data_IF_819847435400
#
_entry.id   IF_819847435400
#
_cell.length_a   1.000
_cell.length_b   1.000
_cell.length_c   1.000
_cell.angle_alpha   90.00
_cell.angle_beta   90.00
_cell.angle_gamma   90.00
#
_symmetry.space_group_name_H-M   'P 1'
#
loop_
_entity.id
_entity.type
_entity.pdbx_description
1 polymer ?
#
# COMPACT_ATOMS: atom_id res chain seq x y z
N UNK A 1 21.83 -21.63 -25.08
CA UNK A 1 20.95 -20.37 -24.82
C UNK A 1 21.05 -20.11 -23.44
N UNK A 2 20.89 -21.13 -22.24
CA UNK A 2 20.62 -20.74 -20.84
C UNK A 2 22.09 -21.23 -20.33
N UNK A 3 23.48 -21.65 -20.52
CA UNK A 3 24.39 -21.61 -19.80
C UNK A 3 26.02 -20.38 -20.26
N UNK A 4 24.86 -20.05 -21.44
CA UNK A 4 26.06 -18.57 -22.02
C UNK A 4 25.39 -17.18 -21.13
N UNK A 5 23.99 -17.11 -20.47
CA UNK A 5 23.29 -16.47 -19.51
C UNK A 5 23.98 -16.36 -18.17
N UNK A 6 24.39 -17.20 -17.68
CA UNK A 6 24.53 -17.47 -16.42
C UNK A 6 26.53 -16.99 -15.87
N UNK A 7 27.21 -17.66 -16.94
CA UNK A 7 28.43 -17.57 -17.01
C UNK A 7 28.59 -15.48 -17.46
N UNK A 8 27.26 -14.98 -18.18
CA UNK A 8 27.89 -13.79 -17.95
C UNK A 8 27.59 -13.17 -16.99
N UNK A 9 26.58 -13.59 -15.91
CA UNK A 9 25.82 -12.80 -14.78
C UNK A 9 27.34 -12.74 -13.83
N UNK A 10 28.06 -13.65 -14.16
CA UNK A 10 28.68 -13.81 -12.68
C UNK A 10 30.48 -12.93 -13.41
N UNK A 11 30.47 -12.35 -14.58
CA UNK A 11 31.87 -11.50 -15.34
C UNK A 11 30.92 -9.70 -14.98
N UNK A 12 30.26 -10.13 -14.56
CA UNK A 12 29.91 -8.62 -13.82
C UNK A 12 30.68 -8.01 -12.67
N UNK A 13 31.12 -7.24 -12.65
CA UNK A 13 32.16 -6.77 -11.16
C UNK A 13 31.12 -5.86 -10.57
N UNK A 14 30.35 -6.65 -9.94
CA UNK A 14 28.62 -6.03 -8.85
C UNK A 14 29.60 -6.06 -7.82
N UNK A 15 29.90 -4.93 -7.43
CA UNK A 15 30.28 -4.43 -5.85
C UNK A 15 28.55 -4.93 -4.56
N UNK A 16 28.83 -6.18 -4.11
CA UNK A 16 27.58 -6.52 -3.59
C UNK A 16 27.57 -5.95 -2.26
N UNK A 17 28.24 -5.53 -1.53
CA UNK A 17 28.37 -4.34 -0.34
C UNK A 17 27.43 -3.72 -0.60
N UNK A 18 28.06 -3.37 -1.63
CA UNK A 18 27.25 -1.34 -1.90
C UNK A 18 25.99 -1.43 -2.06
N UNK A 19 25.22 -2.95 -3.27
CA UNK A 19 23.83 -3.48 -3.52
C UNK A 19 23.85 -3.65 -2.36
N UNK A 20 24.02 -4.52 -0.91
CA UNK A 20 23.28 -3.94 -0.03
C UNK A 20 22.79 -3.03 0.97
N UNK A 21 23.78 -2.30 0.52
CA UNK A 21 24.00 -1.13 1.48
C UNK A 21 22.89 0.00 0.96
N UNK A 22 22.75 0.00 -0.17
CA UNK A 22 22.04 0.78 -1.22
C UNK A 22 20.37 0.33 -0.67
N UNK A 23 20.60 -1.30 -0.53
CA UNK A 23 18.61 -1.82 -0.79
C UNK A 23 18.30 -1.30 0.51
N UNK A 24 19.24 -1.62 1.77
CA UNK A 24 18.87 -1.23 3.13
C UNK A 24 18.40 0.20 3.61
N UNK A 25 19.37 1.25 2.59
CA UNK A 25 19.16 2.26 2.89
C UNK A 25 17.81 2.76 2.08
N UNK A 26 16.87 2.14 1.22
CA UNK A 26 15.78 2.33 0.84
C UNK A 26 14.94 1.44 1.62
N UNK A 27 15.49 -0.21 1.82
CA UNK A 27 13.85 -0.86 2.30
C UNK A 27 14.00 -0.53 4.25
N UNK A 28 14.70 0.09 4.69
CA UNK A 28 14.22 0.25 6.06
C UNK A 28 13.46 1.69 6.05
N UNK A 29 13.72 3.05 6.14
CA UNK A 29 13.20 4.07 5.86
C UNK A 29 11.74 3.77 5.11
N UNK A 30 11.48 3.15 3.96
CA UNK A 30 9.98 2.80 3.67
C UNK A 30 8.98 1.74 4.79
N UNK A 31 9.90 0.92 5.13
CA UNK A 31 9.40 -0.05 6.01
C UNK A 31 8.89 0.35 7.44
N UNK A 32 9.86 1.58 7.47
CA UNK A 32 9.51 2.60 8.86
C UNK A 32 8.44 3.24 8.54
N UNK A 33 8.14 4.03 7.21
CA UNK A 33 6.81 4.40 6.71
C UNK A 33 5.71 3.77 7.27
N UNK A 34 5.56 2.24 6.65
CA UNK A 34 4.51 1.73 6.40
C UNK A 34 4.02 1.02 8.06
N UNK A 35 5.27 0.90 8.73
CA UNK A 35 4.79 1.34 10.22
C UNK A 35 4.26 2.50 10.61
N UNK A 36 5.02 3.34 10.76
CA UNK A 36 4.01 4.70 10.98
C UNK A 36 2.91 4.91 10.76
N UNK A 37 2.41 4.52 9.45
CA UNK A 37 1.03 4.14 8.83
C UNK A 37 -0.02 3.44 9.89
N UNK A 38 0.52 2.44 10.16
CA UNK A 38 -0.25 1.39 11.31
C UNK A 38 0.05 1.94 12.21
N UNK A 39 0.60 2.92 12.77
CA UNK A 39 0.75 3.46 14.45
C UNK A 39 -0.16 4.68 14.07
N UNK A 40 -0.40 5.41 13.15
CA UNK A 40 -1.53 6.35 12.92
C UNK A 40 -2.97 5.64 13.80
N UNK A 41 -3.33 4.94 12.29
CA UNK A 41 -4.88 4.27 12.94
C UNK A 41 -4.64 3.59 14.22
N UNK A 42 -3.40 2.72 14.96
CA UNK A 42 -3.89 2.28 15.65
C UNK A 42 -4.23 3.50 17.15
N UNK A 43 -3.67 4.47 17.29
CA UNK A 43 -3.73 5.71 17.60
C UNK A 43 -4.87 6.00 17.89
N UNK A 44 -5.65 6.66 16.27
CA UNK A 44 -7.10 6.79 16.44
C UNK A 44 -8.10 5.62 17.01
N UNK A 45 -7.93 4.46 16.60
CA UNK A 45 -8.73 3.20 17.27
C UNK A 45 -8.57 3.63 18.71
N UNK A 46 -7.36 3.63 19.66
CA UNK A 46 -7.33 3.29 20.72
C UNK A 46 -8.05 4.46 21.42
N UNK A 47 -7.72 5.74 20.75
CA UNK A 47 -8.29 6.91 21.67
C UNK A 47 -9.55 7.31 21.32
N UNK A 48 -10.40 6.94 19.96
CA UNK A 48 -11.48 7.47 19.92
C UNK A 48 -12.33 5.60 20.58
N UNK A 49 -11.84 5.04 20.85
CA UNK A 49 -12.38 3.71 21.70
C UNK A 49 -12.81 4.38 22.85
N UNK A 50 -12.23 5.15 23.78
CA UNK A 50 -12.01 5.76 25.11
C UNK A 50 -13.18 6.28 25.03
N UNK A 51 -13.87 6.95 24.10
CA UNK A 51 -14.76 8.37 23.73
C UNK A 51 -16.20 7.08 24.08
N UNK A 52 -16.39 6.40 23.00
CA UNK A 52 -17.31 5.50 22.85
C UNK A 52 -17.83 4.57 21.62
N UNK A 53 -18.26 3.64 22.07
CA UNK A 53 -18.10 2.24 20.75
C UNK A 53 -19.15 3.35 19.84
N UNK A 54 -19.78 3.90 19.25
CA UNK A 54 -20.30 4.15 18.03
C UNK A 54 -19.55 5.46 17.69
N UNK A 55 -19.14 6.79 18.50
CA UNK A 55 -17.88 7.32 18.25
C UNK A 55 -16.77 6.66 17.26
N UNK A 56 -16.32 5.28 17.55
CA UNK A 56 -15.31 4.52 17.04
C UNK A 56 -15.37 3.82 15.32
N UNK A 57 -16.50 3.04 16.07
CA UNK A 57 -17.14 2.51 14.55
C UNK A 57 -17.79 3.80 13.99
N UNK A 58 -18.18 4.80 13.95
CA UNK A 58 -18.78 5.87 13.19
C UNK A 58 -17.25 6.43 11.77
N UNK A 59 -16.10 6.68 13.64
CA UNK A 59 -14.96 7.41 12.58
C UNK A 59 -14.02 6.16 11.64
N UNK A 60 -14.77 4.84 12.05
CA UNK A 60 -14.01 3.53 11.38
C UNK A 60 -14.59 2.96 10.18
N UNK A 61 -15.61 3.78 10.26
CA UNK A 61 -16.42 3.25 8.81
C UNK A 61 -16.38 4.33 7.78
N UNK A 62 -16.22 5.86 8.63
CA UNK A 62 -15.74 6.71 7.57
C UNK A 62 -14.35 6.45 7.02
N UNK A 63 -13.48 6.36 7.47
CA UNK A 63 -12.36 5.38 7.24
C UNK A 63 -12.01 4.57 6.38
N UNK A 64 -13.35 4.08 5.97
CA UNK A 64 -13.20 2.87 4.35
C UNK A 64 -13.47 3.46 3.54
N UNK A 65 -13.66 4.81 3.85
CA UNK A 65 -14.14 5.75 2.21
C UNK A 65 -12.68 6.21 2.15
N UNK A 66 -11.95 6.75 3.13
CA UNK A 66 -10.67 7.27 2.68
C UNK A 66 -10.02 6.05 2.25
N UNK A 67 -10.15 4.60 2.62
CA UNK A 67 -8.95 3.83 2.28
C UNK A 67 -9.55 3.24 1.19
N UNK A 68 -10.65 3.63 0.45
CA UNK A 68 -11.18 3.36 -1.31
C UNK A 68 -9.96 4.63 -2.09
N UNK A 69 -10.00 5.81 -1.31
CA UNK A 69 -9.42 7.11 -2.10
C UNK A 69 -8.51 6.28 -2.40
N UNK A 70 -7.06 5.68 -1.03
CA UNK A 70 -6.14 5.50 -0.42
C UNK A 70 -5.49 4.41 -1.72
N UNK A 71 -6.32 3.60 -2.30
CA UNK A 71 -6.26 2.38 -3.04
C UNK A 71 -5.96 3.02 -4.77
N UNK A 72 -6.58 4.29 -4.96
CA UNK A 72 -6.58 4.87 -6.34
C UNK A 72 -5.20 5.76 -6.19
N UNK A 73 -5.00 6.45 -5.06
CA UNK A 73 -3.55 7.11 -4.94
C UNK A 73 -2.49 6.13 -5.15
N UNK A 74 -2.55 4.56 -4.06
CA UNK A 74 -1.36 4.13 -4.52
C UNK A 74 -1.09 3.18 -5.99
N UNK A 75 -2.30 3.21 -6.12
CA UNK A 75 -2.18 2.65 -7.45
C UNK A 75 -1.12 3.68 -8.82
N UNK A 76 -1.97 5.15 -8.80
CA UNK A 76 -1.68 5.87 -9.44
C UNK A 76 0.30 6.17 -9.13
N UNK A 77 0.58 6.73 -8.31
CA UNK A 77 1.66 6.83 -7.61
C UNK A 77 2.83 5.66 -7.72
N UNK A 78 2.00 4.57 -7.27
CA UNK A 78 3.21 3.40 -7.89
C UNK A 78 3.17 3.11 -10.03
N UNK A 79 2.21 3.13 -10.44
CA UNK A 79 1.89 3.29 -11.90
C UNK A 79 2.84 4.50 -12.17
N UNK A 80 2.96 5.57 -11.32
CA UNK A 80 4.28 6.91 -11.71
C UNK A 80 5.36 6.58 -11.51
N UNK A 81 5.75 5.86 -10.33
CA UNK A 81 6.84 5.50 -10.34
C UNK A 81 7.48 4.67 -11.29
N UNK A 82 6.95 3.94 -11.80
CA UNK A 82 7.59 3.15 -12.91
C UNK A 82 8.17 3.95 -13.82
N UNK A 83 7.91 5.10 -14.22
CA UNK A 83 7.99 6.03 -15.09
C UNK A 83 9.23 7.08 -14.46
N UNK A 84 9.01 7.38 -13.65
CA UNK A 84 9.74 8.41 -12.55
C UNK A 84 11.28 7.32 -12.68
N UNK A 85 11.24 6.39 -11.94
CA UNK A 85 12.88 5.26 -11.78
C UNK A 85 13.40 5.46 -12.53
N UNK A 86 12.70 4.81 -14.01
CA UNK A 86 12.94 5.02 -14.97
C UNK A 86 14.10 6.36 -15.67
N UNK A 87 13.32 7.40 -15.90
CA UNK A 87 13.56 8.49 -15.94
C UNK A 87 14.52 8.82 -15.22
N UNK A 88 14.68 8.92 -14.03
CA UNK A 88 15.82 8.81 -12.88
C UNK A 88 17.03 8.40 -12.97
N UNK A 89 16.79 7.41 -13.51
CA UNK A 89 17.94 6.40 -14.05
C UNK A 89 18.79 6.77 -15.38
N UNK A 90 18.08 7.46 -16.63
CA UNK A 90 18.04 7.88 -17.95
C UNK A 90 18.60 9.49 -17.42
N UNK A 91 18.90 10.09 -16.10
CA UNK A 91 19.22 11.45 -16.45
C UNK A 91 18.19 12.81 -16.45
N UNK A 92 17.11 12.29 -16.99
CA UNK A 92 16.05 13.12 -17.46
C UNK A 92 14.97 14.02 -16.24
N UNK A 93 15.55 14.65 -15.47
CA UNK A 93 14.99 15.63 -14.84
C UNK A 93 13.66 16.08 -15.37
N UNK A 94 13.45 16.74 -16.57
CA UNK A 94 12.28 17.24 -16.77
C UNK A 94 11.24 15.94 -17.25
N UNK A 95 11.70 15.18 -17.85
CA UNK A 95 10.23 14.30 -17.53
C UNK A 95 9.93 13.81 -16.22
N UNK A 96 10.67 13.90 -15.05
CA UNK A 96 10.23 14.04 -13.73
C UNK A 96 9.43 14.76 -13.73
N UNK A 97 9.70 16.25 -13.41
CA UNK A 97 9.26 17.28 -13.43
C UNK A 97 7.61 17.23 -14.52
N UNK A 98 7.55 16.89 -15.25
CA UNK A 98 6.20 16.32 -16.12
C UNK A 98 5.38 15.53 -15.69
N UNK A 99 5.78 14.63 -15.28
CA UNK A 99 5.18 13.64 -14.78
C UNK A 99 4.88 13.65 -13.26
N UNK A 100 5.44 14.82 -12.61
CA UNK A 100 5.46 14.99 -11.00
C UNK A 100 3.86 16.17 -11.33
N UNK A 101 3.82 16.61 -11.95
CA UNK A 101 2.78 17.72 -12.52
C UNK A 101 1.22 16.81 -13.06
N UNK A 102 2.12 15.78 -13.56
CA UNK A 102 0.45 14.98 -14.15
C UNK A 102 -0.51 13.82 -13.04
N UNK A 103 0.94 13.62 -12.59
CA UNK A 103 0.44 12.87 -11.01
C UNK A 103 -0.38 14.02 -9.78
N UNK A 104 0.51 15.18 -10.11
CA UNK A 104 -0.55 15.59 -8.77
C UNK A 104 -2.16 15.92 -9.53
N UNK A 105 -2.12 16.67 -11.13
CA UNK A 105 -3.25 16.94 -11.28
C UNK A 105 -4.26 16.08 -11.57
N UNK A 106 -3.71 14.36 -11.79
CA UNK A 106 -4.64 13.18 -11.49
C UNK A 106 -5.07 12.79 -9.87
N UNK A 107 -4.07 12.99 -9.05
CA UNK A 107 -4.19 12.77 -7.73
C UNK A 107 -5.56 14.06 -7.41
N UNK A 108 -5.12 15.42 -7.21
CA UNK A 108 -5.91 16.14 -7.29
C UNK A 108 -7.80 15.71 -8.20
N UNK A 109 -7.41 15.58 -8.88
CA UNK A 109 -9.25 15.12 -9.71
C UNK A 109 -9.57 13.59 -8.93
N UNK A 110 -8.79 13.08 -8.46
CA UNK A 110 -9.34 11.84 -7.90
C UNK A 110 -9.85 11.96 -6.60
N UNK A 111 -9.24 12.91 -5.94
CA UNK A 111 -9.46 12.80 -4.34
C UNK A 111 -10.15 14.37 -4.47
N UNK A 112 -10.76 15.37 -5.35
CA UNK A 112 -12.01 16.13 -5.49
C UNK A 112 -12.99 15.56 -5.56
N UNK A 113 -12.82 14.36 -6.18
CA UNK A 113 -14.37 13.53 -6.23
C UNK A 113 -15.09 12.86 -4.96
N UNK A 114 -13.98 12.49 -4.49
CA UNK A 114 -14.28 11.99 -2.82
C UNK A 114 -14.34 12.76 -2.17
N UNK A 115 -14.03 14.36 -2.24
CA UNK A 115 -13.98 14.98 -1.32
C UNK A 115 -15.31 15.67 -1.47
N UNK A 116 -16.12 15.92 -3.00
CA UNK A 116 -17.29 16.41 -3.05
C UNK A 116 -18.40 15.48 -2.73
N UNK A 117 -18.13 13.82 -3.15
CA UNK A 117 -19.18 12.96 -2.55
C UNK A 117 -19.23 13.08 -1.29
N UNK A 118 -17.99 13.25 -0.36
CA UNK A 118 -17.66 13.01 0.91
C UNK A 118 -18.93 14.17 1.56
N UNK A 119 -19.05 15.64 0.72
CA UNK A 119 -19.91 16.74 1.23
C UNK A 119 -21.27 16.71 0.74
N UNK A 120 -21.53 16.22 -0.37
CA UNK A 120 -22.49 16.25 -0.53
C UNK A 120 -23.87 14.88 -0.15
N UNK A 121 -23.39 13.80 -0.23
CA UNK A 121 -23.88 12.82 -0.14
C UNK A 121 -23.21 11.77 1.43
N UNK A 122 -22.89 12.54 2.50
CA UNK A 122 -21.95 11.82 3.73
C UNK A 122 -22.98 10.93 4.40
N UNK A 123 -23.91 10.78 4.18
CA UNK A 123 -24.91 9.83 5.12
C UNK A 123 -25.36 8.62 4.11
N UNK A 124 -25.32 8.96 2.67
CA UNK A 124 -25.32 7.80 1.74
C UNK A 124 -24.19 7.11 1.67
N UNK A 125 -23.07 7.80 1.81
CA UNK A 125 -22.05 7.18 1.91
C UNK A 125 -21.70 6.16 3.22
N UNK A 126 -22.29 6.72 4.36
CA UNK A 126 -22.13 5.97 5.20
C UNK A 126 -23.17 4.80 5.34
N UNK A 127 -24.69 4.99 4.56
CA UNK A 127 -25.26 4.04 4.64
C UNK A 127 -25.08 2.80 4.19
N UNK A 128 -24.38 3.02 3.43
CA UNK A 128 -22.96 1.90 2.41
C UNK A 128 -22.79 0.55 2.95
N UNK A 129 -22.68 1.01 4.59
CA UNK A 129 -21.38 0.15 5.66
C UNK A 129 -22.36 0.06 6.85
N UNK A 130 -23.46 0.75 7.52
CA UNK A 130 -24.43 0.27 8.43
C UNK A 130 -25.55 1.43 8.23
N UNK A 131 -26.75 1.01 8.66
CA UNK A 131 -28.47 1.50 9.44
C UNK A 131 -28.45 1.92 10.34
N UNK A 132 -27.11 1.65 11.47
CA UNK A 132 -27.71 2.03 12.81
C UNK A 132 -27.34 3.96 12.64
N UNK A 133 -28.79 4.53 13.02
CA UNK A 133 -28.79 5.87 12.79
C UNK A 133 -27.78 6.87 13.40
N UNK A 134 -27.45 6.35 14.59
CA UNK A 134 -26.02 7.11 15.78
C UNK A 134 -24.85 6.79 15.22
N UNK A 135 -24.39 5.67 14.35
CA UNK A 135 -23.02 5.49 13.97
C UNK A 135 -23.09 6.32 12.46
N UNK A 136 -23.86 6.22 11.57
CA UNK A 136 -23.80 7.60 10.69
C UNK A 136 -24.01 8.82 10.91
N UNK A 137 -24.62 9.40 12.08
CA UNK A 137 -24.70 11.10 12.28
C UNK A 137 -23.10 10.96 12.86
N UNK A 138 -22.40 10.26 13.74
CA UNK A 138 -21.02 10.26 14.15
C UNK A 138 -20.15 10.57 12.80
N UNK A 139 -20.31 9.58 12.01
CA UNK A 139 -19.45 9.52 10.54
C UNK A 139 -19.62 10.51 9.87
N UNK A 140 -21.09 11.13 9.52
CA UNK A 140 -21.05 12.30 9.06
C UNK A 140 -19.88 13.71 9.68
N UNK A 141 -20.02 13.88 10.92
CA UNK A 141 -19.09 14.73 11.66
C UNK A 141 -18.18 14.47 11.12
N UNK A 142 -17.87 13.27 11.43
CA UNK A 142 -16.05 12.82 11.38
C UNK A 142 -15.57 13.43 9.78
N UNK A 143 -16.46 12.66 8.66
CA UNK A 143 -16.63 12.57 7.48
C UNK A 143 -16.41 13.92 6.47
N UNK A 144 -16.92 14.84 6.93
CA UNK A 144 -17.12 16.56 6.71
C UNK A 144 -15.94 17.11 6.88
N UNK A 145 -15.57 16.96 7.91
CA UNK A 145 -14.19 17.25 8.03
C UNK A 145 -12.63 16.87 7.61
N UNK A 146 -12.58 15.47 7.88
CA UNK A 146 -11.21 15.07 7.08
C UNK A 146 -11.48 14.97 5.55
N UNK A 147 -12.38 15.32 4.68
CA UNK A 147 -13.25 15.43 3.25
C UNK A 147 -11.70 16.71 3.11
N UNK A 148 -12.21 17.73 3.84
CA UNK A 148 -11.13 18.76 3.74
C UNK A 148 -9.26 18.39 3.18
N UNK A 149 -9.21 17.26 4.07
CA UNK A 149 -7.67 16.90 4.13
C UNK A 149 -7.09 15.97 2.56
N UNK A 150 -8.81 15.61 2.25
CA UNK A 150 -8.09 14.76 0.51
C UNK A 150 -7.70 15.51 -0.95
N UNK A 151 -7.72 16.57 -0.72
CA UNK A 151 -6.75 17.08 -1.84
C UNK A 151 -5.09 17.11 -1.09
N UNK A 152 -5.27 17.66 0.27
CA UNK A 152 -4.02 18.06 0.49
C UNK A 152 -3.07 16.72 0.58
N UNK A 153 -3.80 15.29 1.14
CA UNK A 153 -3.23 14.25 1.01
C UNK A 153 -2.96 14.13 -0.30
N UNK A 154 -3.75 13.91 -1.41
CA UNK A 154 -3.48 13.29 -2.80
C UNK A 154 -1.96 14.49 -3.34
N UNK A 155 -1.98 15.17 -3.15
CA UNK A 155 -0.78 16.53 -3.59
C UNK A 155 0.24 15.49 -2.61
N UNK A 156 0.32 15.67 -1.64
CA UNK A 156 1.52 15.29 -0.59
C UNK A 156 2.12 13.95 -1.04
N UNK A 157 1.24 12.89 -0.76
CA UNK A 157 1.55 11.92 -1.36
C UNK A 157 2.37 11.92 -3.03
N UNK A 158 1.92 11.67 -4.27
CA UNK A 158 2.35 11.52 -5.09
C UNK A 158 3.36 12.49 -5.12
N UNK A 159 3.84 13.75 -4.60
CA UNK A 159 5.03 14.40 -4.28
C UNK A 159 5.75 13.26 -3.02
N UNK A 160 6.10 12.59 -2.62
CA UNK A 160 6.68 12.10 -1.96
C UNK A 160 7.20 10.57 -2.31
N UNK A 161 6.18 9.86 -3.07
CA UNK A 161 6.61 9.12 -3.86
C UNK A 161 7.39 9.25 -5.10
N UNK A 162 6.96 10.60 -6.11
CA UNK A 162 8.16 10.78 -6.46
C UNK A 162 9.41 11.37 -5.97
N UNK A 163 9.66 11.87 -4.76
CA UNK A 163 11.02 11.82 -3.68
C UNK A 163 11.52 10.47 -3.66
N UNK A 164 10.56 9.74 -3.48
CA UNK A 164 11.35 7.88 -3.14
C UNK A 164 11.66 7.40 -4.62
N UNK A 165 11.24 7.60 -5.44
CA UNK A 165 11.25 7.06 -6.73
C UNK A 165 12.70 7.50 -7.68
N UNK A 166 13.54 8.75 -6.94
CA UNK A 166 14.24 9.22 -6.88
C UNK A 166 15.55 9.42 -5.65
N UNK A 167 15.06 8.49 -5.05
CA UNK A 167 16.21 7.72 -4.31
C UNK A 167 15.92 8.52 -2.97
N UNK A 168 15.16 9.82 -2.48
CA UNK A 168 15.10 10.47 -1.55
C UNK A 168 13.89 10.04 -0.61
N UNK A 169 13.90 9.03 -0.12
CA UNK A 169 13.24 8.20 1.00
C UNK A 169 13.11 8.83 2.12
N UNK A 170 13.87 9.38 2.54
CA UNK A 170 14.25 9.78 4.13
C UNK A 170 13.41 10.99 3.96
N UNK A 171 13.26 11.79 3.06
CA UNK A 171 12.27 13.01 3.07
C UNK A 171 10.78 12.11 3.37
N UNK A 172 10.32 11.46 3.13
CA UNK A 172 8.73 10.92 3.35
C UNK A 172 8.76 10.11 4.73
N UNK A 173 10.00 9.93 4.95
CA UNK A 173 10.22 9.12 6.52
C UNK A 173 9.97 10.47 7.62
N UNK A 174 10.58 11.08 7.37
CA UNK A 174 10.50 12.67 8.21
C UNK A 174 9.25 13.33 7.91
N UNK A 175 8.82 13.56 6.75
CA UNK A 175 7.27 13.85 6.53
C UNK A 175 6.28 13.47 7.53
N UNK A 176 6.49 11.71 7.36
CA UNK A 176 5.42 11.28 8.18
C UNK A 176 5.38 10.73 9.73
N UNK A 177 6.75 10.71 10.32
CA UNK A 177 6.75 11.26 11.90
C UNK A 177 6.46 11.93 12.39
N UNK A 178 6.73 13.47 11.87
CA UNK A 178 6.24 14.16 12.08
C UNK A 178 4.67 14.52 11.98
N UNK A 179 3.97 14.25 10.86
CA UNK A 179 2.47 14.03 10.82
C UNK A 179 1.84 13.10 11.94
N UNK A 180 2.61 11.91 12.10
CA UNK A 180 2.33 11.37 13.12
C UNK A 180 2.23 11.34 14.62
N UNK A 181 3.20 11.92 14.95
CA UNK A 181 3.42 12.80 16.28
C UNK A 181 2.71 13.97 16.52
N UNK A 182 2.05 14.91 15.71
CA UNK A 182 0.96 16.14 15.53
C UNK A 182 -0.66 15.28 15.43
N UNK A 183 -0.57 14.50 14.81
CA UNK A 183 -1.77 13.70 14.56
C UNK A 183 -2.10 13.12 15.99
N UNK A 184 -1.29 12.28 16.78
CA UNK A 184 -1.13 11.71 18.26
C UNK A 184 -1.50 12.79 19.22
N UNK A 185 -0.93 14.33 19.14
CA UNK A 185 -0.84 15.19 20.27
C UNK A 185 -2.09 16.00 20.12
N UNK A 186 -2.13 16.31 18.71
CA UNK A 186 -3.64 17.24 18.31
C UNK A 186 -5.23 16.05 18.69
N UNK A 187 -4.76 14.96 18.63
CA UNK A 187 -6.02 14.27 19.31
C UNK A 187 -5.93 13.87 20.69
N UNK A 188 -5.09 13.83 21.04
CA UNK A 188 -5.15 13.96 22.40
C UNK A 188 -5.90 15.20 23.52
N UNK A 189 -4.99 16.52 22.52
CA UNK A 189 -5.77 17.39 22.65
C UNK A 189 -7.32 17.75 22.36
N UNK A 190 -7.93 17.61 21.13
CA UNK A 190 -9.14 17.65 20.85
C UNK A 190 -10.11 16.59 21.36
N UNK A 191 -9.45 15.42 21.38
CA UNK A 191 -10.76 14.25 21.69
C UNK A 191 -11.22 14.53 23.49
N UNK A 192 -10.45 14.99 24.14
CA UNK A 192 -10.03 14.40 25.40
C UNK A 192 -10.52 15.80 26.22
N UNK A 193 -10.05 16.95 25.12
CA UNK A 193 -10.26 18.27 26.05
C UNK A 193 -8.81 18.81 26.74
N UNK A 194 -7.68 18.46 26.76
CA UNK A 194 -6.85 18.82 27.34
C UNK A 194 -6.54 20.31 27.12
N UNK A 195 -5.62 20.96 27.93
CA UNK A 195 -5.14 22.40 28.17
C UNK A 195 -6.04 23.39 28.05
N UNK A 196 -7.61 23.53 28.56
CA UNK A 196 -8.49 24.05 28.96
C UNK A 196 -9.18 24.13 26.90
N UNK A 197 -8.94 22.88 25.79
CA UNK A 197 -9.36 22.66 25.33
C UNK A 197 -10.94 22.13 25.45
N UNK A 198 -12.36 22.47 24.72
CA UNK A 198 -12.89 21.30 25.04
C UNK A 198 -12.89 20.12 24.00
N UNK A 199 -13.92 19.60 24.99
CA UNK A 199 -13.62 17.68 24.47
C UNK A 199 -14.32 17.93 23.19
N UNK A 200 -13.84 17.56 22.12
CA UNK A 200 -14.85 17.15 20.71
C UNK A 200 -14.96 15.82 20.63
N UNK A 201 -14.22 15.36 20.74
CA UNK A 201 -14.51 13.19 20.73
C UNK A 201 -14.17 13.34 19.07
N UNK A 202 -15.42 12.68 18.34
CA UNK A 202 -14.96 12.43 16.99
C UNK A 202 -14.37 13.55 16.06
N UNK A 203 -15.09 14.73 15.97
CA UNK A 203 -14.95 16.02 15.54
C UNK A 203 -13.08 16.09 15.90
N UNK A 204 -13.06 16.39 16.94
CA UNK A 204 -11.31 16.14 17.74
C UNK A 204 -10.68 15.57 17.11
N UNK A 205 -11.03 14.20 16.79
CA UNK A 205 -9.97 13.19 15.86
C UNK A 205 -10.11 13.80 14.30
N UNK A 206 -11.17 14.25 13.99
CA UNK A 206 -11.15 14.21 12.48
C UNK A 206 -10.28 15.82 12.06
N UNK A 207 -10.14 17.00 13.22
CA UNK A 207 -9.59 18.28 13.13
C UNK A 207 -7.87 18.00 13.30
N UNK A 208 -7.56 17.02 14.18
CA UNK A 208 -6.22 16.56 14.51
C UNK A 208 -5.53 15.97 13.44
N UNK A 209 -6.39 15.22 12.39
CA UNK A 209 -5.84 14.72 11.46
C UNK A 209 -6.06 15.92 10.39
N UNK A 210 -7.10 16.75 9.70
CA UNK A 210 -6.49 17.29 9.11
C UNK A 210 -5.25 18.74 9.17
N UNK A 211 -5.01 19.00 10.68
CA UNK A 211 -3.86 19.80 11.36
C UNK A 211 -2.52 18.88 10.50
N UNK A 212 -2.84 17.14 10.84
CA UNK A 212 -1.44 16.90 10.59
C UNK A 212 -1.16 16.52 9.09
N UNK A 213 -2.30 16.46 7.92
CA UNK A 213 -2.31 16.73 6.59
C UNK A 213 -1.69 17.91 6.42
N UNK A 214 -2.02 19.28 6.87
CA UNK A 214 -1.60 20.82 6.86
C UNK A 214 -0.30 20.67 7.19
N UNK A 215 0.16 19.98 8.25
CA UNK A 215 1.95 19.83 8.70
C UNK A 215 2.26 19.14 7.26
N UNK A 216 2.03 17.94 6.92
CA UNK A 216 2.67 17.33 5.69
C UNK A 216 2.93 18.39 4.65
N UNK A 217 1.78 18.66 4.62
CA UNK A 217 1.82 19.91 3.43
C UNK A 217 2.77 20.83 3.08
N UNK A 218 2.71 21.94 4.75
CA UNK A 218 4.09 22.49 5.04
C UNK A 218 5.42 22.36 4.86
N UNK A 219 5.53 21.06 5.20
CA UNK A 219 7.05 20.28 5.30
C UNK A 219 7.16 20.17 3.74
N UNK A 220 6.25 19.48 2.88
CA UNK A 220 6.49 19.39 1.68
C UNK A 220 6.85 20.08 0.59
N UNK A 221 6.31 21.55 1.16
CA UNK A 221 6.48 22.61 0.19
C UNK A 221 8.01 23.66 0.49
N UNK A 222 7.64 23.30 1.93
CA UNK A 222 9.25 23.92 2.55
C UNK A 222 10.30 23.00 1.62
N UNK A 223 10.63 21.70 2.05
CA UNK A 223 11.56 20.99 1.18
C UNK A 223 11.44 21.27 0.22
N UNK A 224 10.18 21.11 -0.55
CA UNK A 224 10.60 21.58 -1.76
C UNK A 224 11.04 22.78 -2.42
N UNK A 225 10.75 23.80 -1.81
CA UNK A 225 11.60 25.22 -1.54
C UNK A 225 12.74 25.29 -1.95
N UNK A 226 13.47 24.75 -0.37
CA UNK A 226 14.72 25.41 0.33
C UNK A 226 15.86 24.25 -0.12
N UNK A 227 15.25 22.51 0.00
CA UNK A 227 15.95 21.61 -0.23
C UNK A 227 16.39 21.15 -1.74
N UNK A 228 15.36 21.08 -1.93
CA UNK A 228 14.65 19.85 -3.34
C UNK A 228 15.60 20.82 -4.57
N UNK A 229 16.76 20.40 -5.19
CA UNK A 229 17.72 21.20 -6.08
C UNK A 229 17.53 19.94 -7.64
N UNK A 230 16.74 18.98 -7.04
CA UNK A 230 16.77 17.88 -8.28
C UNK A 230 15.74 18.01 -9.29
N UNK A 231 14.42 17.57 -8.59
CA UNK A 231 12.67 17.92 -9.19
C UNK A 231 12.21 18.90 -9.03
N UNK A 232 11.60 19.84 -9.57
CA UNK A 232 10.89 20.99 -9.48
C UNK A 232 9.70 20.77 -9.70
N UNK A 233 8.40 21.39 -8.58
CA UNK A 233 7.19 21.18 -9.75
C UNK A 233 7.08 23.12 -10.33
N UNK A 234 6.81 22.61 -11.46
CA UNK A 234 6.43 23.81 -12.19
C UNK A 234 5.12 23.90 -12.83
N UNK A 235 4.56 25.03 -12.42
CA UNK A 235 2.89 25.21 -12.52
C UNK A 235 3.00 24.91 -14.07
N UNK A 236 3.67 25.61 -14.87
CA UNK A 236 3.36 25.51 -16.89
C UNK A 236 3.55 23.81 -17.33
N UNK A 237 3.99 22.95 -16.07
CA UNK A 237 3.79 21.99 -16.38
C UNK A 237 2.47 21.27 -15.44
N UNK A 238 2.11 21.85 -14.87
CA UNK A 238 0.92 21.30 -14.53
C UNK A 238 -0.56 22.16 -15.55
N UNK A 239 -0.31 23.04 -15.90
CA UNK A 239 -1.52 23.30 -17.11
C UNK A 239 -1.44 22.92 -18.28
N UNK A 240 -0.18 22.77 -19.03
CA UNK A 240 0.72 22.43 -20.39
C UNK A 240 1.02 20.69 -20.31
N UNK A 241 0.34 20.24 -21.12
CA UNK A 241 0.67 18.45 -20.96
C UNK A 241 1.06 17.96 -21.94
N UNK A 242 1.78 17.39 -22.22
CA UNK A 242 2.79 16.74 -23.24
C UNK A 242 1.45 15.47 -23.86
N UNK A 243 0.61 15.34 -25.10
CA UNK A 243 -0.16 14.27 -24.82
C UNK A 243 0.64 12.48 -24.73
N UNK A 244 1.95 12.62 -25.37
CA UNK A 244 2.28 11.30 -25.19
C UNK A 244 3.11 10.80 -23.68
N UNK A 245 2.99 12.04 -23.43
CA UNK A 245 3.59 11.65 -21.62
C UNK A 245 2.40 11.17 -21.07
N UNK A 246 1.23 11.62 -21.27
CA UNK A 246 -0.09 11.47 -20.96
C UNK A 246 -0.90 9.85 -21.21
N UNK A 247 -0.44 9.73 -22.47
CA UNK A 247 -0.51 8.37 -22.90
C UNK A 247 0.14 7.56 -21.81
N UNK A 248 1.42 7.63 -22.03
CA UNK A 248 2.66 6.78 -20.83
C UNK A 248 1.91 6.43 -19.62
N UNK A 249 1.88 7.51 -19.14
CA UNK A 249 1.04 7.83 -18.16
C UNK A 249 -0.01 6.90 -17.64
N UNK A 250 -1.21 6.91 -18.39
CA UNK A 250 -2.62 6.09 -18.37
C UNK A 250 -2.00 4.68 -18.20
N UNK A 251 -1.15 4.53 -19.64
CA UNK A 251 -0.83 3.16 -19.74
C UNK A 251 -0.14 2.35 -19.06
N UNK A 252 0.93 2.97 -17.95
CA UNK A 252 1.31 2.19 -17.08
C UNK A 252 0.70 2.52 -15.85
N UNK A 253 -0.50 3.45 -15.31
CA UNK A 253 -0.79 3.71 -14.45
C UNK A 253 -2.17 3.11 -14.32
N UNK A 254 -3.01 3.14 -15.01
CA UNK A 254 -4.50 2.92 -14.97
C UNK A 254 -4.21 1.11 -14.87
N UNK A 255 -3.61 0.40 -15.39
CA UNK A 255 -3.26 -1.35 -14.99
C UNK A 255 -2.83 -1.39 -13.62
N UNK A 256 -2.09 -0.23 -12.98
CA UNK A 256 -1.76 -0.44 -11.09
C UNK A 256 -3.15 -0.38 -10.44
N UNK A 257 -4.07 0.95 -10.83
CA UNK A 257 -5.20 1.35 -9.96
C UNK A 257 -6.06 0.54 -10.36
N UNK A 258 -6.30 -0.05 -11.56
CA UNK A 258 -6.88 -1.18 -11.35
C UNK A 258 -6.75 -2.30 -10.77
N UNK A 259 -5.53 -2.88 -10.30
CA UNK A 259 -5.00 -4.27 -9.78
C UNK A 259 -5.48 -3.91 -8.37
N UNK A 260 -5.06 -2.58 -7.67
CA UNK A 260 -5.42 -1.95 -6.19
C UNK A 260 -6.28 -1.87 -6.00
N UNK A 261 -7.61 -1.51 -6.89
CA UNK A 261 -9.23 -1.17 -6.31
C UNK A 261 -9.49 -3.23 -6.42
N UNK A 262 -8.91 -4.03 -7.12
CA UNK A 262 -9.54 -4.90 -7.27
C UNK A 262 -9.08 -5.91 -6.46
N UNK A 263 -7.47 -5.53 -5.99
CA UNK A 263 -7.20 -6.45 -4.61
C UNK A 263 -8.26 -6.03 -3.19
N UNK A 264 -8.42 -4.61 -2.99
CA UNK A 264 -9.00 -4.36 -1.97
C UNK A 264 -10.15 -4.75 -2.01
N UNK A 265 -11.01 -4.95 -3.29
CA UNK A 265 -12.51 -5.47 -3.26
C UNK A 265 -12.06 -6.85 -2.90
N UNK A 266 -11.26 -7.45 -3.44
CA UNK A 266 -11.24 -8.91 -2.82
C UNK A 266 -10.91 -9.58 -1.86
N UNK A 267 -9.96 -8.61 -0.87
CA UNK A 267 -9.79 -8.45 0.35
C UNK A 267 -11.24 -8.23 1.07
N UNK A 268 -12.35 -7.39 0.68
CA UNK A 268 -13.07 -7.25 1.49
C UNK A 268 -14.47 -8.55 1.10
N UNK A 269 -14.59 -9.19 -0.41
CA UNK A 269 -15.26 -10.27 -0.47
C UNK A 269 -14.20 -11.28 0.10
N UNK A 270 -13.26 -11.92 0.56
CA UNK A 270 -12.72 -12.59 1.48
C UNK A 270 -13.58 -12.61 3.02
N UNK A 271 -13.37 -11.56 3.46
CA UNK A 271 -13.92 -10.58 4.95
C UNK A 271 -15.41 -11.68 4.91
N UNK A 272 -16.11 -10.76 3.44
CA UNK A 272 -17.53 -11.30 3.68
C UNK A 272 -18.30 -13.03 3.78
N UNK A 273 -16.96 -13.52 2.99
CA UNK A 273 -17.24 -14.68 2.79
C UNK A 273 -17.04 -15.55 4.30
N UNK A 274 -15.88 -15.08 5.02
CA UNK A 274 -15.73 -15.48 6.40
C UNK A 274 -17.01 -14.68 7.58
N UNK A 275 -17.13 -13.90 7.14
CA UNK A 275 -18.61 -13.13 8.04
C UNK A 275 -19.65 -13.88 7.80
N UNK A 276 -20.23 -14.55 7.01
CA UNK A 276 -21.33 -15.70 6.60
C UNK A 276 -21.38 -16.79 7.47
N UNK A 277 -20.00 -17.39 7.57
CA UNK A 277 -19.27 -18.38 8.36
C UNK A 277 -19.61 -18.07 9.72
N UNK A 278 -19.65 -17.37 10.32
CA UNK A 278 -20.17 -17.01 11.59
C UNK A 278 -19.39 -15.70 12.71
N UNK A 279 -19.37 -15.12 13.48
CA UNK A 279 -18.57 -14.25 14.63
C UNK A 279 -17.32 -14.73 14.77
N UNK A 280 -17.30 -15.81 15.08
CA UNK A 280 -16.12 -16.95 15.60
C UNK A 280 -14.98 -16.46 14.83
N UNK A 281 -15.50 -16.41 13.38
CA UNK A 281 -14.20 -16.63 11.97
C UNK A 281 -14.46 -15.26 11.81
N UNK A 282 -15.35 -14.56 12.20
CA UNK A 282 -14.44 -12.63 11.97
C UNK A 282 -13.54 -12.43 13.34
N UNK A 283 -14.40 -12.99 14.36
CA UNK A 283 -13.22 -12.09 14.95
C UNK A 283 -11.58 -12.85 14.96
N UNK A 284 -11.51 -14.43 15.15
CA UNK A 284 -10.57 -14.42 14.59
C UNK A 284 -9.98 -13.95 13.32
N UNK A 285 -10.66 -13.88 11.74
CA UNK A 285 -9.75 -12.94 10.85
C UNK A 285 -9.17 -12.00 11.12
N UNK A 286 -10.06 -10.89 11.94
CA UNK A 286 -9.78 -10.33 12.56
C UNK A 286 -8.31 -9.57 12.83
N UNK A 287 -8.03 -10.51 13.93
CA UNK A 287 -6.55 -10.96 14.59
C UNK A 287 -5.65 -10.99 13.56
N UNK A 288 -5.82 -12.31 12.69
CA UNK A 288 -4.95 -12.86 11.57
C UNK A 288 -4.91 -11.84 10.86
N UNK A 289 -5.86 -10.98 10.17
CA UNK A 289 -5.20 -9.70 9.18
C UNK A 289 -4.38 -8.28 9.91
N UNK A 290 -4.40 -8.27 11.33
CA UNK A 290 -3.59 -7.29 11.93
C UNK A 290 -2.25 -7.90 12.19
N UNK A 291 -2.25 -9.27 12.38
CA UNK A 291 -0.50 -10.26 12.32
C UNK A 291 -0.05 -10.02 11.21
N UNK A 292 -1.10 -10.20 9.96
CA UNK A 292 -0.55 -9.93 8.60
C UNK A 292 -0.01 -8.67 7.99
N UNK A 293 -0.57 -7.97 8.52
CA UNK A 293 0.21 -6.93 8.38
C UNK A 293 1.30 -5.84 8.91
N UNK A 294 1.32 -6.69 10.08
CA UNK A 294 2.82 -6.50 10.80
C UNK A 294 3.89 -7.26 10.27
N UNK A 295 3.73 -8.73 9.88
CA UNK A 295 4.45 -9.05 9.24
C UNK A 295 4.98 -9.37 7.82
N UNK A 296 4.15 -8.33 7.02
CA UNK A 296 4.40 -8.15 5.96
C UNK A 296 5.21 -6.38 5.78
N UNK A 297 5.17 -6.31 6.78
CA UNK A 297 5.73 -4.62 6.83
C UNK A 297 6.73 -4.22 6.16
N UNK A 298 7.78 -5.24 6.08
CA UNK A 298 9.46 -5.28 5.66
C UNK A 298 9.08 -5.46 4.46
N UNK A 299 8.18 -6.50 3.74
CA UNK A 299 7.77 -6.92 2.46
C UNK A 299 7.74 -5.80 1.82
N UNK A 300 6.39 -5.21 1.81
CA UNK A 300 6.13 -3.88 0.85
C UNK A 300 7.21 -3.16 0.79
N UNK A 301 8.09 -2.99 1.49
CA UNK A 301 9.49 -1.61 1.79
C UNK A 301 10.39 -2.32 0.79
N UNK A 302 10.61 -3.64 0.63
CA UNK A 302 11.27 -4.25 0.16
C UNK A 302 10.72 -4.34 -1.34
N UNK A 303 9.69 -4.17 -2.02
CA UNK A 303 9.05 -4.70 -2.69
C UNK A 303 8.98 -2.80 -3.75
N UNK A 304 8.95 -1.42 -3.17
CA UNK A 304 8.97 -1.00 -3.24
C UNK A 304 10.32 -0.49 -3.19
N UNK A 305 11.13 -0.59 -2.91
CA UNK A 305 12.83 -0.55 -2.39
C UNK A 305 13.01 -0.80 -4.12
N UNK A 306 13.06 -2.21 -4.51
CA UNK A 306 12.89 -2.93 -5.45
C UNK A 306 12.48 -2.55 -6.88
N UNK A 307 10.91 -1.94 -7.02
CA UNK A 307 10.72 -1.17 -8.04
C UNK A 307 11.76 0.11 -8.30
N UNK A 308 11.81 0.58 -7.45
CA UNK A 308 12.71 1.88 -7.48
C UNK A 308 14.20 1.69 -8.08
N UNK A 309 15.16 0.48 -7.50
CA UNK A 309 16.50 0.52 -7.55
C UNK A 309 16.31 -0.38 -9.29
N UNK A 310 15.52 -1.08 -9.74
CA UNK A 310 15.73 -1.67 -10.58
C UNK A 310 15.00 -0.72 -11.18
N UNK A 311 14.05 -0.02 -11.32
CA UNK A 311 13.54 0.84 -12.78
C UNK A 311 14.66 2.26 -12.66
N UNK A 312 15.83 2.75 -12.02
CA UNK A 312 16.78 3.12 -11.92
C UNK A 312 17.92 2.57 -13.08
N UNK A 313 17.92 1.21 -12.69
CA UNK A 313 18.59 0.65 -13.59
C UNK A 313 18.70 0.12 -15.07
N UNK A 314 17.33 -0.29 -14.99
CA UNK A 314 16.40 -0.20 -16.30
C UNK A 314 16.63 0.98 -17.19
N UNK A 315 16.41 2.08 -16.38
CA UNK A 315 16.59 3.52 -16.84
C UNK A 315 17.70 3.95 -17.85
N UNK A 316 19.03 3.18 -16.62
CA UNK A 316 20.42 3.50 -17.35
C UNK A 316 20.86 2.22 -18.12
N UNK A 317 19.45 1.50 -18.83
CA UNK A 317 20.37 0.46 -19.65
C UNK A 317 21.08 -0.43 -19.52
N UNK A 318 20.89 -0.33 -18.10
CA UNK A 318 22.07 -1.62 -17.57
C UNK A 318 21.49 -3.13 -17.60
N UNK A 319 21.07 -3.89 -18.14
CA UNK A 319 19.71 -4.81 -18.13
C UNK A 319 20.29 -6.19 -17.50
N UNK A 320 21.80 -6.55 -18.01
CA UNK A 320 22.55 -7.59 -17.16
C UNK A 320 22.34 -7.37 -15.82
N UNK A 321 23.06 -6.02 -15.09
CA UNK A 321 22.93 -5.91 -13.77
C UNK A 321 21.00 -5.71 -13.37
N UNK A 322 20.35 -5.23 -14.06
CA UNK A 322 19.02 -5.47 -13.54
C UNK A 322 18.53 -6.79 -13.39
N UNK A 323 18.84 -7.95 -14.05
CA UNK A 323 18.72 -9.29 -13.82
C UNK A 323 19.67 -9.82 -12.62
N UNK A 324 20.63 -9.37 -12.71
CA UNK A 324 21.37 -10.18 -11.27
C UNK A 324 20.69 -9.54 -10.65
N UNK A 325 20.32 -7.99 -9.81
CA UNK A 325 19.51 -7.74 -8.96
C UNK A 325 18.24 -8.32 -8.80
N UNK A 326 18.03 -8.57 -10.06
CA UNK A 326 16.30 -9.17 -9.77
C UNK A 326 16.58 -10.27 -9.00
N UNK A 327 17.37 -11.36 -9.31
CA UNK A 327 17.59 -12.53 -8.57
C UNK A 327 17.86 -12.68 -6.94
N UNK A 328 18.66 -11.13 -6.43
CA UNK A 328 18.87 -10.95 -5.23
C UNK A 328 17.97 -10.31 -4.55
N UNK A 329 16.83 -9.75 -5.18
CA UNK A 329 15.60 -8.93 -4.24
C UNK A 329 14.95 -10.51 -4.20
N UNK A 330 14.56 -11.48 -5.24
CA UNK A 330 13.86 -12.44 -5.12
C UNK A 330 14.51 -13.09 -3.71
N UNK A 331 15.27 -13.57 -3.94
CA UNK A 331 16.01 -14.21 -2.45
C UNK A 331 15.66 -13.43 -1.11
N UNK A 332 16.19 -12.03 -1.31
CA UNK A 332 15.83 -11.20 -0.39
C UNK A 332 13.94 -11.13 0.51
N UNK A 333 13.27 -11.65 -0.48
CA UNK A 333 11.65 -11.91 -0.32
C UNK A 333 11.45 -12.79 0.48
N UNK A 334 12.33 -13.67 -0.28
CA UNK A 334 11.62 -15.41 0.31
C UNK A 334 12.17 -15.12 1.51
N UNK A 335 13.59 -14.76 2.06
CA UNK A 335 14.18 -14.55 3.30
C UNK A 335 13.39 -13.75 4.24
N UNK A 336 12.70 -12.83 3.87
CA UNK A 336 11.98 -11.58 4.54
C UNK A 336 10.21 -12.25 4.81
N UNK A 337 10.16 -13.17 4.07
CA UNK A 337 8.79 -13.99 4.06
C UNK A 337 8.77 -15.16 4.85
N UNK A 338 9.63 -15.61 5.44
CA UNK A 338 10.57 -16.65 6.30
C UNK A 338 10.54 -16.44 7.64
N UNK A 339 11.22 -15.09 7.66
CA UNK A 339 10.94 -14.29 8.76
C UNK A 339 10.11 -13.55 9.42
N UNK A 340 8.74 -13.49 8.70
CA UNK A 340 7.22 -12.55 8.89
C UNK A 340 6.58 -14.16 9.28
N UNK A 341 6.79 -15.42 8.26
CA UNK A 341 5.95 -16.51 9.03
C UNK A 341 6.31 -16.91 10.34
N UNK A 342 8.14 -16.55 10.33
CA UNK A 342 7.79 -17.33 11.57
C UNK A 342 7.80 -16.72 13.05
N UNK A 343 7.65 -15.41 13.28
CA UNK A 343 7.60 -14.12 13.68
C UNK A 343 5.53 -14.36 14.20
N UNK A 344 5.07 -14.78 13.24
CA UNK A 344 3.58 -14.88 13.23
C UNK A 344 3.58 -16.18 14.17
N UNK A 345 4.38 -17.55 13.91
CA UNK A 345 4.42 -18.50 14.69
C UNK A 345 4.51 -18.57 15.94
N UNK A 346 5.64 -17.97 16.11
CA UNK A 346 6.54 -17.29 17.53
C UNK A 346 5.28 -16.44 18.28
N UNK A 347 4.89 -15.16 17.68
CA UNK A 347 3.77 -14.59 18.18
C UNK A 347 2.15 -15.63 18.85
N UNK A 348 2.13 -16.82 17.84
CA UNK A 348 0.92 -16.92 17.81
C UNK A 348 0.16 -17.31 19.44
N UNK A 349 1.04 -17.82 20.00
CA UNK A 349 0.61 -18.67 21.71
C UNK A 349 0.34 -17.67 22.66
N UNK A 350 1.68 -16.54 22.31
CA UNK A 350 1.40 -14.65 23.00
C UNK A 350 0.02 -14.56 22.67
N UNK A 351 -0.51 -14.38 21.48
CA UNK A 351 -1.54 -13.26 21.12
C UNK A 351 -2.53 -14.37 21.63
N UNK A 352 -3.08 -15.40 21.73
CA UNK A 352 -3.88 -15.77 21.66
C UNK A 352 -4.13 -16.36 23.00
N UNK A 353 -3.37 -15.98 24.04
CA UNK A 353 -3.47 -16.03 25.36
C UNK A 353 -3.89 -15.11 26.09
N UNK A 354 -3.28 -13.85 25.35
CA UNK A 354 -3.73 -12.36 25.82
C UNK A 354 -5.67 -11.97 25.37
N UNK A 355 -5.73 -12.74 24.52
CA UNK A 355 -7.32 -12.50 24.27
C UNK A 355 -8.92 -13.27 24.68
N UNK A 356 -9.45 -12.45 24.72
CA UNK A 356 -10.81 -12.66 25.09
C UNK A 356 -12.06 -13.90 24.38
N UNK A 357 -11.03 -14.65 23.59
CA UNK A 357 -11.60 -14.96 22.69
C UNK A 357 -12.80 -16.52 23.36
N UNK A 358 -13.61 -17.04 22.19
CA UNK A 358 -14.65 -18.06 22.56
C UNK A 358 -13.57 -19.18 21.86
N UNK A 359 -13.30 -20.24 22.55
CA UNK A 359 -13.06 -21.16 22.28
C UNK A 359 -12.78 -21.85 21.02
N UNK A 360 -13.82 -22.21 20.45
CA UNK A 360 -14.00 -21.77 18.84
C UNK A 360 -13.04 -20.86 18.16
N UNK A 361 -13.52 -19.28 18.62
CA UNK A 361 -12.90 -18.84 17.79
C UNK A 361 -10.79 -18.42 18.08
N UNK A 362 -10.85 -19.33 19.10
CA UNK A 362 -9.24 -19.36 19.38
C UNK A 362 -8.61 -20.54 18.65
N UNK A 363 -9.62 -21.65 18.60
CA UNK A 363 -9.16 -23.08 17.56
C UNK A 363 -9.28 -22.15 15.99
N UNK A 364 -9.50 -21.42 15.41
CA UNK A 364 -9.99 -21.15 14.29
C UNK A 364 -8.72 -19.90 14.28
N UNK A 365 -8.88 -19.15 14.79
CA UNK A 365 -7.30 -18.03 14.50
C UNK A 365 -5.91 -19.02 14.89
N UNK A 366 -5.65 -19.98 15.95
CA UNK A 366 -4.76 -20.66 15.74
C UNK A 366 -4.54 -21.69 14.21
N UNK A 367 -5.42 -22.02 13.93
CA UNK A 367 -5.53 -22.27 12.54
C UNK A 367 -4.84 -21.82 11.37
N UNK A 368 -5.69 -20.40 11.42
CA UNK A 368 -5.30 -18.96 10.89
C UNK A 368 -4.23 -18.42 10.85
N UNK A 369 -3.30 -18.54 11.39
CA UNK A 369 -1.90 -18.45 12.16
C UNK A 369 -1.40 -19.47 11.16
N UNK A 370 -1.27 -20.84 11.24
CA UNK A 370 -0.67 -21.68 10.54
C UNK A 370 -0.60 -21.74 9.37
N UNK A 371 -1.70 -21.30 8.78
CA UNK A 371 -2.32 -21.13 7.46
C UNK A 371 -1.37 -19.54 6.80
N UNK A 372 -1.42 -18.71 7.63
CA UNK A 372 -0.60 -17.57 7.16
C UNK A 372 0.74 -17.42 7.37
N UNK A 373 1.55 -18.24 8.51
CA UNK A 373 3.13 -18.78 8.06
C UNK A 373 3.87 -18.88 7.05
N UNK A 374 3.28 -19.74 6.44
CA UNK A 374 3.64 -20.00 4.37
C UNK A 374 2.88 -19.07 3.80
N UNK A 375 1.59 -18.29 4.20
CA UNK A 375 0.96 -17.81 3.09
C UNK A 375 1.71 -16.31 3.10
N UNK A 376 2.60 -15.54 4.12
CA UNK A 376 3.22 -14.70 4.25
C UNK A 376 4.82 -14.88 3.10
N UNK A 377 5.10 -15.91 3.20
CA UNK A 377 6.21 -16.54 2.57
C UNK A 377 5.94 -16.11 0.69
N UNK A 378 5.01 -16.78 0.09
CA UNK A 378 4.54 -17.26 -0.70
C UNK A 378 3.87 -15.23 -1.55
N UNK A 379 3.17 -14.70 -0.66
CA UNK A 379 2.98 -12.97 -0.52
C UNK A 379 4.26 -12.18 -0.80
N UNK A 380 5.37 -12.19 0.19
CA UNK A 380 6.22 -11.73 0.33
C UNK A 380 6.92 -11.66 -1.34
N UNK A 381 7.31 -12.91 -1.43
CA UNK A 381 7.30 -13.09 -2.66
C UNK A 381 6.89 -12.28 -4.05
N UNK A 382 5.49 -12.58 -3.60
CA UNK A 382 4.88 -12.22 -5.22
C UNK A 382 4.65 -10.83 -5.38
N UNK A 383 4.73 -9.96 -4.11
CA UNK A 383 4.63 -8.82 -4.00
C UNK A 383 5.93 -8.22 -4.45
N UNK A 384 6.45 -8.84 -4.19
CA UNK A 384 8.46 -8.05 -4.93
C UNK A 384 8.68 -8.38 -6.35
N UNK A 385 7.77 -9.79 -6.74
CA UNK A 385 7.47 -10.10 -8.41
C UNK A 385 6.89 -9.17 -8.91
N UNK A 386 5.82 -8.78 -8.31
CA UNK A 386 4.25 -7.91 -9.41
C UNK A 386 4.98 -6.66 -9.12
N UNK A 387 5.21 -6.16 -7.74
CA UNK A 387 5.02 -4.53 -7.68
C UNK A 387 6.44 -3.95 -7.54
N UNK A 388 7.14 -4.75 -7.44
CA UNK A 388 8.44 -4.64 -7.38
C UNK A 388 9.29 -4.68 -8.83
N UNK A 389 9.28 -6.12 -9.50
CA UNK A 389 9.82 -6.16 -10.59
C UNK A 389 9.62 -6.12 -11.99
N UNK A 390 8.19 -6.92 -12.04
CA UNK A 390 7.40 -6.31 -13.08
C UNK A 390 7.06 -4.60 -13.09
N UNK A 391 6.32 -4.39 -12.36
CA UNK A 391 6.55 -2.81 -12.15
C UNK A 391 7.72 -2.03 -12.70
N UNK A 392 8.97 -2.03 -11.69
CA UNK A 392 9.74 -1.47 -12.77
C UNK A 392 10.24 -1.55 -14.07
N UNK A 393 9.61 -2.55 -14.70
CA UNK A 393 10.02 -2.87 -16.23
C UNK A 393 8.75 -2.32 -17.32
N UNK A 394 7.64 -2.15 -16.60
CA UNK A 394 6.38 -1.67 -16.98
C UNK A 394 5.58 -2.63 -17.47
N UNK A 395 5.77 -3.62 -16.62
CA UNK A 395 4.88 -5.00 -17.32
C UNK A 395 3.52 -5.22 -16.33
N UNK A 396 2.76 -3.88 -16.39
CA UNK A 396 1.79 -3.50 -15.53
C UNK A 396 0.31 -4.23 -15.71
N UNK A 397 0.46 -4.61 -17.40
CA UNK A 397 -0.96 -5.39 -17.20
C UNK A 397 -0.61 -6.80 -17.19
N UNK A 398 0.34 -7.39 -17.14
CA UNK A 398 -0.05 -8.67 -16.71
C UNK A 398 0.16 -9.14 -15.18
N UNK A 399 0.62 -8.09 -14.70
CA UNK A 399 0.47 -8.06 -12.92
C UNK A 399 -1.28 -7.98 -12.77
N UNK A 400 -1.71 -6.54 -13.70
CA UNK A 400 -3.39 -7.01 -12.72
C UNK A 400 -4.37 -7.95 -13.22
N UNK A 401 -3.82 -8.80 -14.88
CA UNK A 401 -4.37 -9.63 -15.17
C UNK A 401 -3.95 -11.12 -14.54
N UNK A 402 -2.74 -11.21 -14.03
CA UNK A 402 -3.03 -12.36 -12.99
C UNK A 402 -3.65 -12.17 -11.72
N UNK A 403 -3.11 -11.29 -11.37
CA UNK A 403 -3.62 -10.89 -9.90
C UNK A 403 -4.96 -10.94 -9.78
N UNK A 404 -6.26 -10.35 -10.61
CA UNK A 404 -7.40 -10.35 -10.71
C UNK A 404 -8.09 -12.07 -11.23
N UNK A 405 -7.45 -12.68 -12.12
CA UNK A 405 -7.48 -13.81 -12.81
C UNK A 405 -7.36 -15.00 -11.43
N UNK A 406 -6.45 -14.80 -10.57
CA UNK A 406 -5.66 -16.06 -9.79
C UNK A 406 -6.75 -15.67 -8.24
N UNK A 407 -6.97 -14.22 -8.03
CA UNK A 407 -7.75 -13.87 -6.73
C UNK A 407 -9.33 -14.39 -6.97
N UNK A 408 -9.86 -13.67 -7.90
CA UNK A 408 -11.51 -13.68 -8.27
C UNK A 408 -11.97 -14.94 -9.05
N UNK A 409 -11.18 -15.46 -9.89
CA UNK A 409 -11.43 -16.36 -10.58
C UNK A 409 -11.03 -17.97 -9.71
N UNK A 410 -10.23 -18.07 -8.75
CA UNK A 410 -9.51 -19.31 -7.99
C UNK A 410 -10.27 -18.89 -6.70
N UNK A 411 -9.38 -18.23 -5.94
CA UNK A 411 -9.07 -18.25 -4.33
C UNK A 411 -10.76 -17.71 -4.18
N UNK A 412 -11.55 -16.58 -4.61
CA UNK A 412 -12.89 -16.35 -3.82
C UNK A 412 -13.85 -17.09 -4.36
N UNK A 413 -14.12 -17.75 -5.66
CA UNK A 413 -14.73 -18.16 -6.00
C UNK A 413 -14.88 -19.94 -5.43
N UNK A 414 -13.41 -20.39 -5.31
CA UNK A 414 -13.46 -21.56 -4.34
C UNK A 414 -14.31 -21.76 -3.53
N UNK A 415 -13.64 -20.70 -2.53
CA UNK A 415 -13.97 -20.25 -0.73
C UNK A 415 -15.42 -19.79 -0.91
N UNK A 416 -15.65 -19.53 -1.51
CA UNK A 416 -16.74 -19.15 -1.83
C UNK A 416 -18.12 -20.75 -2.05
N UNK A 417 -17.76 -21.29 -3.07
CA UNK A 417 -18.41 -22.52 -3.04
C UNK A 417 -18.14 -23.46 -2.09
N UNK A 418 -16.60 -23.44 -1.19
CA UNK A 418 -16.71 -24.35 -0.53
C UNK A 418 -17.50 -24.06 0.98
N UNK A 419 -17.77 -22.48 1.13
CA UNK A 419 -18.02 -21.74 2.60
C UNK A 419 -20.16 -22.37 2.04
N UNK A 420 -20.73 -21.57 0.94
CA UNK A 420 -21.87 -21.79 0.54
C UNK A 420 -22.65 -22.86 0.00
N UNK A 421 -21.83 -24.05 -0.67
CA UNK A 421 -21.99 -24.77 -1.21
C UNK A 421 -21.91 -25.86 -0.66
N UNK A 422 -20.79 -26.42 -0.16
CA UNK A 422 -20.02 -27.55 0.26
C UNK A 422 -19.82 -27.56 2.28
N UNK A 423 -20.35 -26.60 2.28
CA UNK A 423 -20.26 -26.37 3.80
C UNK A 423 -19.04 -26.79 4.70
N UNK A 424 -17.77 -26.21 3.50
CA UNK A 424 -16.48 -26.83 4.72
C UNK A 424 -16.20 -25.96 6.08
N UNK A 425 -15.53 -26.38 6.87
CA UNK A 425 -15.32 -25.99 7.63
C UNK A 425 -14.31 -24.48 7.54
N UNK A 426 -14.60 -23.38 8.57
CA UNK A 426 -13.80 -21.82 8.54
C UNK A 426 -12.62 -22.37 8.21
N UNK A 427 -11.24 -22.92 9.00
CA UNK A 427 -10.08 -23.35 8.56
C UNK A 427 -9.73 -24.22 7.30
N UNK A 428 -10.78 -24.52 6.56
CA UNK A 428 -10.67 -25.35 5.09
C UNK A 428 -11.20 -24.27 3.97
N UNK A 429 -11.70 -23.70 3.89
CA UNK A 429 -12.48 -22.36 3.18
C UNK A 429 -11.31 -21.26 3.76
N UNK A 430 -10.53 -20.87 4.88
CA UNK A 430 -9.50 -19.99 4.91
C UNK A 430 -8.45 -20.44 4.17
N UNK A 431 -8.09 -21.87 3.75
CA UNK A 431 -7.01 -22.25 3.00
C UNK A 431 -7.12 -21.74 1.45
N UNK A 432 -8.52 -22.07 1.54
CA UNK A 432 -9.05 -22.00 -0.14
C UNK A 432 -8.69 -20.54 -0.41
N UNK A 433 -9.13 -19.57 0.19
CA UNK A 433 -9.10 -18.05 0.17
C UNK A 433 -7.92 -17.77 0.23
N UNK A 434 -6.81 -18.14 0.90
CA UNK A 434 -5.54 -17.31 1.18
C UNK A 434 -4.79 -18.56 -0.16
N UNK A 435 -5.05 -19.46 -0.82
CA UNK A 435 -4.35 -19.79 -2.54
C UNK A 435 -4.04 -19.34 -3.33
N UNK A 436 -4.47 -18.22 -3.71
CA UNK A 436 -4.34 -17.47 -4.47
C UNK A 436 -2.36 -16.94 -4.45
N UNK A 437 -2.34 -16.77 -3.81
CA UNK A 437 -0.24 -16.13 -3.43
C UNK A 437 0.54 -17.80 -4.09
N UNK A 438 -0.30 -18.97 -3.78
CA UNK A 438 0.59 -20.24 -4.09
C UNK A 438 0.41 -20.30 -5.15
N UNK A 439 -0.73 -20.04 -5.99
CA UNK A 439 -1.25 -20.49 -7.36
C UNK A 439 -0.47 -19.21 -8.25
N UNK A 440 0.10 -17.94 -7.67
CA UNK A 440 1.29 -16.93 -8.13
C UNK A 440 2.08 -17.27 -8.44
N UNK A 441 2.77 -18.30 -7.64
CA UNK A 441 4.31 -18.27 -7.66
C UNK A 441 4.71 -19.11 -8.84
N UNK A 442 4.48 -20.21 -9.83
CA UNK A 442 4.51 -20.66 -10.59
C UNK A 442 4.19 -19.90 -12.12
N UNK A 443 2.93 -18.84 -12.22
CA UNK A 443 2.80 -18.34 -12.74
C UNK A 443 4.07 -17.13 -13.02
N UNK A 444 4.21 -16.21 -11.63
CA UNK A 444 5.56 -15.08 -11.71
C UNK A 444 6.32 -15.50 -12.04
N UNK A 445 7.20 -16.92 -11.61
CA UNK A 445 8.48 -17.46 -11.97
C UNK A 445 8.65 -17.62 -13.60
N UNK A 446 7.62 -18.55 -14.41
CA UNK A 446 7.26 -18.25 -15.70
C UNK A 446 7.87 -17.41 -16.48
N UNK A 447 7.17 -16.07 -16.05
CA UNK A 447 7.18 -14.45 -16.72
C UNK A 447 8.28 -14.21 -16.36
N UNK A 448 8.79 -14.11 -14.94
CA UNK A 448 10.12 -13.73 -14.97
C UNK A 448 11.15 -14.08 -15.56
N UNK A 449 11.25 -15.63 -16.30
CA UNK A 449 12.45 -16.29 -16.83
C UNK A 449 12.23 -15.84 -17.70
N UNK A 450 10.87 -15.41 -18.88
CA UNK A 450 10.34 -14.93 -20.05
C UNK A 450 11.60 -13.00 -20.50
N UNK A 451 11.98 -12.87 -19.13
CA UNK A 451 12.48 -11.09 -19.43
C UNK A 451 11.53 -10.60 -20.18
N UNK A 452 10.52 -10.75 -20.57
CA UNK A 452 9.22 -9.46 -20.55
C UNK A 452 8.87 -8.78 -20.08
N UNK A 453 9.33 -9.14 -18.89
CA UNK A 453 9.02 -7.46 -17.89
C UNK A 453 10.51 -6.53 -17.51
N UNK A 454 11.40 -6.76 -18.36
CA UNK A 454 12.50 -5.58 -18.36
C UNK A 454 12.30 -5.11 -19.76
N UNK A 455 11.82 -4.38 -19.57
CA UNK A 455 11.56 -3.03 -20.40
C UNK A 455 12.11 -1.66 -20.41
N UNK A 456 12.80 -1.21 -21.26
CA UNK A 456 12.75 0.31 -20.92
C UNK A 456 11.52 1.12 -21.85
N UNK A 457 10.96 1.89 -20.52
CA UNK A 457 9.71 2.31 -20.89
C UNK A 457 10.04 3.99 -21.56
N UNK A 458 11.13 4.44 -20.94
CA UNK A 458 11.99 6.41 -21.24
C UNK A 458 11.55 6.01 -22.79
N UNK A 459 11.61 7.61 -23.14
CA UNK A 459 11.22 8.16 -24.43
C UNK A 459 12.73 9.07 -24.82
N UNK A 460 13.14 9.31 -25.65
CA UNK A 460 13.81 10.82 -26.00
C UNK A 460 13.41 11.84 -26.68
N UNK A 461 13.21 12.96 -26.12
CA UNK A 461 12.78 14.23 -26.41
C UNK A 461 11.37 14.04 -25.97
N UNK A 462 11.21 13.75 -24.62
CA UNK A 462 9.89 14.15 -23.56
C UNK A 462 10.04 15.78 -22.97
#
# INVERSE_FOLDING_TARGET
MKRTGEKRLNDLNIKWKDFYKNVFALVVPMALQNLINVGVTAADVVMLGKVSEKVLSGASLAGQIQYIMVLFLFGLTSGATVLTAQYWGKGDKTAIEKILALGIRSAVIITAIFTIAAFTIPASLMRIFTNDPQVIAEGVKYLRIVACSYIIMGITNVYLYVMRSIERVIVATVVYLVSFLCNVVFNAIFIFGLFGFPALGIRGAAIATLIARIMELVLVCGYAKIYNKDVKFRVHYFLHQDKLLVRDFLVYSLPVVLNEVMWGLGTSANTAVLGHMGSSAVAANSVAQVARQLATVVSFGLSSATAIYLGKTIGERKFDHARAYAKRFIILSVVMGVIGGGLILIASPVVISFLSLSATARYYLKMMFYVMSYFVIAQAFNTTMVVGIFRSGGDTKFGLIMDVSTMWGCSILLGALAAFVLHWSVPAVYVLLMSDELIKVPITLIRYRSFKWLKDVTRDNV
#
